data_IF_853463268542
#
_entry.id   IF_853463268542
#
_cell.length_a   1.000
_cell.length_b   1.000
_cell.length_c   1.000
_cell.angle_alpha   90.00
_cell.angle_beta   90.00
_cell.angle_gamma   90.00
#
_symmetry.space_group_name_H-M   'P 1'
#
loop_
_entity.id
_entity.type
_entity.pdbx_description
1 polymer ?
#
# COMPACT_ATOMS: atom_id res chain seq x y z
N UNK A 1 -23.76 26.54 -84.44
CA UNK A 1 -24.69 27.27 -84.86
C UNK A 1 -25.31 28.54 -83.77
N UNK A 2 -25.00 29.92 -84.64
CA UNK A 2 -25.64 30.85 -83.77
C UNK A 2 -26.66 31.02 -82.53
N UNK A 3 -26.14 31.64 -81.32
CA UNK A 3 -27.53 32.60 -81.33
C UNK A 3 -26.63 33.66 -80.70
N UNK A 4 -26.56 34.70 -80.78
CA UNK A 4 -26.36 35.91 -81.39
C UNK A 4 -26.84 37.07 -79.91
N UNK A 5 -25.96 37.58 -79.60
CA UNK A 5 -25.74 39.24 -79.36
C UNK A 5 -26.99 40.01 -78.09
N UNK A 6 -26.17 40.32 -76.90
CA UNK A 6 -25.99 41.42 -76.60
C UNK A 6 -27.38 42.76 -76.77
N UNK A 7 -27.85 43.17 -75.18
CA UNK A 7 -28.12 44.90 -75.21
C UNK A 7 -28.74 44.86 -73.77
N UNK A 8 -28.06 46.23 -73.33
CA UNK A 8 -28.47 46.77 -72.59
C UNK A 8 -27.53 47.47 -71.37
N UNK A 9 -26.89 48.15 -71.31
CA UNK A 9 -26.30 49.46 -70.39
C UNK A 9 -27.38 50.05 -70.33
N UNK A 10 -27.59 51.00 -68.78
CA UNK A 10 -28.14 52.07 -68.32
C UNK A 10 -27.37 51.87 -66.78
N UNK A 11 -26.48 52.91 -66.53
CA UNK A 11 -26.19 54.38 -66.67
C UNK A 11 -26.71 54.41 -64.71
N UNK A 12 -25.83 54.96 -64.22
CA UNK A 12 -25.58 55.06 -63.06
C UNK A 12 -26.82 56.78 -62.29
N UNK A 13 -26.27 57.37 -61.33
CA UNK A 13 -25.81 57.57 -60.24
C UNK A 13 -26.11 57.52 -59.22
N UNK A 14 -25.43 58.13 -57.74
CA UNK A 14 -25.47 58.49 -56.45
C UNK A 14 -27.04 58.95 -55.80
N UNK A 15 -26.92 57.96 -54.80
CA UNK A 15 -27.70 58.68 -53.47
C UNK A 15 -27.47 58.46 -52.41
N UNK A 16 -27.00 59.53 -52.01
CA UNK A 16 -26.16 60.27 -50.64
C UNK A 16 -26.59 60.50 -49.43
N UNK A 17 -26.18 59.47 -48.31
CA UNK A 17 -26.13 59.94 -47.30
C UNK A 17 -27.12 59.63 -46.42
N UNK A 18 -27.40 58.85 -45.61
CA UNK A 18 -27.88 58.47 -44.64
C UNK A 18 -27.34 57.26 -43.77
N UNK A 19 -26.66 57.15 -42.57
CA UNK A 19 -27.18 57.74 -41.65
C UNK A 19 -27.25 56.41 -40.17
N UNK A 20 -26.05 56.24 -39.75
CA UNK A 20 -25.50 55.51 -38.64
C UNK A 20 -26.35 54.45 -38.18
N UNK A 21 -26.07 52.93 -37.42
CA UNK A 21 -26.32 51.70 -36.95
C UNK A 21 -27.04 50.59 -37.75
N UNK A 22 -25.88 49.42 -37.41
CA UNK A 22 -25.08 49.34 -36.17
C UNK A 22 -24.19 48.57 -35.84
N UNK A 23 -22.90 48.35 -35.74
CA UNK A 23 -21.60 48.04 -35.62
C UNK A 23 -21.82 46.83 -34.28
N UNK A 24 -22.26 45.58 -34.90
CA UNK A 24 -21.74 44.46 -34.14
C UNK A 24 -21.02 43.20 -34.50
N UNK A 25 -19.86 43.86 -34.53
CA UNK A 25 -19.12 42.78 -34.08
C UNK A 25 -18.78 42.67 -32.75
N UNK A 26 -19.04 40.79 -32.60
CA UNK A 26 -18.08 40.60 -31.03
C UNK A 26 -17.26 39.39 -31.14
N UNK A 27 -16.18 39.97 -31.73
CA UNK A 27 -14.51 38.87 -31.56
C UNK A 27 -14.14 39.46 -30.42
N UNK A 28 -14.89 38.91 -29.21
CA UNK A 28 -13.56 39.28 -27.93
C UNK A 28 -13.73 37.67 -27.15
N UNK A 29 -12.96 37.12 -27.61
CA UNK A 29 -12.28 35.67 -26.58
C UNK A 29 -11.64 36.76 -25.76
N UNK A 30 -12.31 36.71 -24.77
CA UNK A 30 -11.83 36.77 -23.07
C UNK A 30 -10.45 36.16 -22.95
N UNK A 31 -9.41 36.69 -22.72
CA UNK A 31 -8.47 35.66 -22.07
C UNK A 31 -9.07 35.26 -20.82
N UNK A 32 -8.76 34.32 -20.75
CA UNK A 32 -8.57 33.46 -19.58
C UNK A 32 -7.74 33.84 -17.85
N UNK A 33 -8.45 34.25 -17.31
CA UNK A 33 -7.72 34.63 -16.33
C UNK A 33 -6.59 33.99 -16.02
N UNK A 34 -5.26 34.06 -16.31
CA UNK A 34 -4.06 33.22 -15.31
C UNK A 34 -4.67 33.74 -14.13
N UNK A 35 -4.46 32.74 -13.12
CA UNK A 35 -4.85 33.40 -11.92
C UNK A 35 -3.17 33.19 -11.39
N UNK A 36 -2.40 33.72 -10.66
CA UNK A 36 -1.78 34.19 -9.94
C UNK A 36 -1.86 32.80 -8.95
N UNK A 37 -0.49 31.57 -9.34
CA UNK A 37 -0.78 31.03 -7.58
C UNK A 37 -0.12 31.31 -6.80
N UNK A 38 -0.77 31.91 -6.04
CA UNK A 38 -0.92 31.83 -4.52
C UNK A 38 -1.42 30.40 -4.37
N UNK A 39 -0.72 29.43 -3.65
CA UNK A 39 -0.73 28.42 -3.59
C UNK A 39 -1.32 27.96 -2.11
N UNK A 40 -2.72 28.23 -1.97
CA UNK A 40 -3.87 27.35 -1.40
C UNK A 40 -4.58 26.86 -1.92
N UNK A 41 -4.48 25.26 -2.26
CA UNK A 41 -5.28 24.16 -2.76
C UNK A 41 -6.52 24.27 -1.88
N UNK A 42 -7.63 24.25 -2.60
CA UNK A 42 -8.96 24.16 -2.22
C UNK A 42 -8.49 23.02 -0.99
N UNK A 43 -9.26 23.06 0.33
CA UNK A 43 -9.19 22.15 1.19
C UNK A 43 -10.13 21.34 0.33
N UNK A 44 -9.65 19.36 0.27
CA UNK A 44 -10.41 18.30 -0.01
C UNK A 44 -11.62 18.73 0.14
N UNK A 45 -12.77 18.82 -0.85
CA UNK A 45 -14.16 18.93 -0.56
C UNK A 45 -14.48 17.66 0.08
N UNK A 46 -15.07 18.40 1.21
CA UNK A 46 -14.95 17.19 2.69
C UNK A 46 -16.12 16.40 1.78
N UNK A 47 -15.54 15.06 1.89
CA UNK A 47 -16.29 13.73 1.21
C UNK A 47 -17.67 13.81 2.04
N UNK A 48 -18.67 13.45 1.19
CA UNK A 48 -19.90 13.60 1.45
C UNK A 48 -20.06 13.03 2.49
N UNK A 49 -20.52 13.29 3.85
CA UNK A 49 -20.73 13.06 5.10
C UNK A 49 -21.88 11.63 4.61
N UNK A 50 -21.78 10.24 4.66
CA UNK A 50 -22.62 9.10 4.87
C UNK A 50 -23.82 10.08 5.66
N UNK A 51 -24.92 9.81 5.17
CA UNK A 51 -26.33 10.13 6.17
C UNK A 51 -25.53 9.43 7.57
N UNK A 52 -26.09 10.17 8.72
CA UNK A 52 -25.31 9.86 10.30
C UNK A 52 -25.43 8.17 10.38
N UNK A 53 -25.93 7.56 9.82
CA UNK A 53 -26.07 6.14 10.04
C UNK A 53 -24.73 5.15 9.26
N UNK A 54 -24.13 5.47 8.21
CA UNK A 54 -22.56 5.14 7.99
C UNK A 54 -23.81 4.35 6.39
N UNK A 55 -24.13 5.13 5.69
CA UNK A 55 -25.61 4.12 4.86
C UNK A 55 -25.54 5.35 3.66
N UNK A 56 -25.35 4.79 2.21
CA UNK A 56 -25.27 5.48 1.00
C UNK A 56 -26.37 4.76 0.40
N UNK A 57 -27.42 5.77 -0.12
CA UNK A 57 -28.34 5.47 -1.22
C UNK A 57 -28.03 5.51 -2.82
N UNK A 58 -28.01 4.66 -3.36
CA UNK A 58 -26.95 4.27 -5.12
C UNK A 58 -27.99 5.84 -5.89
N UNK A 59 -27.38 6.61 -6.20
CA UNK A 59 -27.72 7.47 -7.61
C UNK A 59 -28.03 6.40 -8.85
N UNK A 60 -28.33 6.96 -9.78
CA UNK A 60 -28.54 7.12 -11.33
C UNK A 60 -27.04 7.08 -12.18
N UNK A 61 -26.62 6.06 -12.10
CA UNK A 61 -24.98 6.07 -12.89
C UNK A 61 -24.22 5.98 -11.71
N UNK A 62 -24.47 5.70 -10.33
CA UNK A 62 -23.45 5.52 -9.51
C UNK A 62 -23.26 3.54 -10.21
N UNK A 63 -21.75 3.51 -9.24
CA UNK A 63 -21.23 1.93 -9.41
C UNK A 63 -20.90 1.59 -7.86
N UNK A 64 -20.38 0.59 -7.62
CA UNK A 64 -19.84 0.05 -6.11
C UNK A 64 -18.54 0.19 -5.82
N UNK A 65 -17.90 0.50 -7.02
CA UNK A 65 -16.76 1.34 -7.45
C UNK A 65 -16.50 3.09 -6.96
N UNK A 66 -17.29 3.70 -7.77
CA UNK A 66 -17.73 4.64 -7.45
C UNK A 66 -18.11 5.15 -6.17
N UNK A 67 -18.83 4.77 -5.79
CA UNK A 67 -19.21 4.87 -4.23
C UNK A 67 -18.06 4.33 -2.76
N UNK A 68 -17.49 3.45 -3.00
CA UNK A 68 -16.20 2.79 -2.56
C UNK A 68 -15.20 3.94 -2.55
N UNK A 69 -14.64 4.70 -3.21
CA UNK A 69 -14.02 5.46 -4.00
C UNK A 69 -14.69 6.91 -3.12
N UNK A 70 -15.41 7.13 -3.29
CA UNK A 70 -16.12 8.45 -2.28
C UNK A 70 -16.02 8.01 -1.07
N UNK A 71 -16.10 6.82 -0.57
CA UNK A 71 -16.35 7.26 1.08
C UNK A 71 -14.46 6.39 1.57
N UNK A 72 -13.24 6.35 0.50
CA UNK A 72 -12.25 5.97 1.26
C UNK A 72 -12.33 4.49 1.49
N UNK A 73 -13.54 3.75 1.34
CA UNK A 73 -13.66 2.00 1.13
C UNK A 73 -12.85 1.07 0.00
N UNK A 74 -12.75 -0.04 0.48
CA UNK A 74 -12.72 -1.12 -0.12
C UNK A 74 -14.29 -1.76 -1.25
N UNK A 75 -14.24 -2.20 -2.02
CA UNK A 75 -15.17 -2.64 -2.88
C UNK A 75 -15.84 -4.11 -2.37
N UNK A 76 -14.27 -4.66 -1.87
CA UNK A 76 -14.57 -6.24 -1.22
C UNK A 76 -15.52 -5.86 0.21
N UNK A 77 -14.59 -4.98 0.93
CA UNK A 77 -15.32 -4.69 2.45
C UNK A 77 -16.91 -4.24 2.28
N UNK A 78 -17.15 -3.40 0.98
CA UNK A 78 -18.61 -2.84 1.33
C UNK A 78 -19.36 -4.35 0.56
N UNK A 79 -19.16 -5.26 -0.36
CA UNK A 79 -19.73 -6.41 -0.93
C UNK A 79 -19.89 -7.29 0.52
N UNK A 80 -19.29 -7.31 1.53
CA UNK A 80 -19.32 -8.11 2.80
C UNK A 80 -20.30 -7.86 3.77
N UNK A 81 -20.15 -6.18 3.50
CA UNK A 81 -20.91 -5.50 4.98
C UNK A 81 -22.45 -5.33 4.32
N UNK A 82 -22.32 -5.73 3.18
CA UNK A 82 -24.28 -5.16 2.52
C UNK A 82 -24.36 -6.84 1.87
N UNK A 83 -23.80 -7.94 2.05
CA UNK A 83 -24.31 -9.33 1.63
C UNK A 83 -24.21 -9.63 0.33
N UNK A 84 -23.71 -8.49 -0.51
CA UNK A 84 -23.83 -8.62 -2.02
C UNK A 84 -22.88 -10.27 -2.63
N UNK A 85 -24.11 -10.69 -3.55
CA UNK A 85 -23.31 -11.92 -4.42
C UNK A 85 -22.15 -11.34 -5.56
N UNK A 86 -23.06 -10.38 -6.26
CA UNK A 86 -22.03 -9.89 -7.68
C UNK A 86 -21.84 -8.29 -7.45
N UNK A 87 -20.97 -7.82 -6.95
CA UNK A 87 -20.34 -6.49 -6.84
C UNK A 87 -20.83 -5.46 -7.91
N UNK A 88 -21.32 -6.23 -9.12
CA UNK A 88 -21.67 -5.37 -10.23
C UNK A 88 -23.34 -4.97 -10.36
N UNK A 89 -23.65 -5.87 -9.47
CA UNK A 89 -25.24 -5.53 -9.52
C UNK A 89 -25.82 -4.94 -8.20
N UNK A 90 -25.81 -3.42 -8.57
CA UNK A 90 -26.74 -2.63 -7.61
C UNK A 90 -27.10 -1.72 -8.41
N UNK A 91 -28.32 -1.38 -7.40
CA UNK A 91 -29.46 -0.47 -8.08
C UNK A 91 -30.16 0.88 -7.82
N UNK A 92 -30.44 1.51 -8.56
CA UNK A 92 -30.52 2.78 -7.88
C UNK A 92 -31.55 2.71 -6.60
N UNK A 93 -31.30 3.65 -5.83
CA UNK A 93 -32.01 4.01 -4.59
C UNK A 93 -32.04 2.84 -3.89
N UNK A 94 -30.87 1.63 -3.71
CA UNK A 94 -30.34 0.52 -2.80
C UNK A 94 -29.80 1.84 -1.92
N UNK A 95 -29.68 1.38 -0.58
CA UNK A 95 -28.97 1.59 0.78
C UNK A 95 -27.84 0.61 0.78
N UNK A 96 -26.34 1.07 0.44
CA UNK A 96 -25.36 0.44 0.62
C UNK A 96 -24.53 1.01 1.80
N UNK A 97 -24.33 0.47 2.79
CA UNK A 97 -23.56 0.79 4.04
C UNK A 97 -21.98 0.66 3.49
N UNK A 98 -21.36 1.79 3.74
CA UNK A 98 -20.73 2.16 3.51
C UNK A 98 -19.41 2.39 4.76
N UNK A 99 -19.51 1.90 5.93
CA UNK A 99 -18.73 2.01 7.41
C UNK A 99 -18.85 0.66 7.86
N UNK A 100 -17.88 0.22 8.55
CA UNK A 100 -17.84 -1.02 8.93
C UNK A 100 -18.87 -1.58 10.20
N UNK A 101 -19.60 -2.25 10.40
CA UNK A 101 -20.26 -2.55 11.06
C UNK A 101 -19.97 -1.98 13.03
N UNK A 102 -19.03 -2.28 12.85
CA UNK A 102 -18.32 -1.88 14.60
C UNK A 102 -18.17 -0.06 14.04
N UNK A 103 -17.72 0.29 13.36
CA UNK A 103 -17.71 2.03 13.67
C UNK A 103 -18.71 2.80 14.37
N UNK A 104 -20.16 2.21 14.97
CA UNK A 104 -21.09 2.89 15.34
C UNK A 104 -20.96 2.82 16.73
N UNK A 105 -20.48 2.14 17.17
CA UNK A 105 -19.40 2.79 18.86
C UNK A 105 -18.00 3.16 18.21
N UNK A 106 -17.75 4.51 18.45
CA UNK A 106 -17.70 4.95 20.37
C UNK A 106 -17.91 6.07 20.10
N UNK A 107 -18.28 6.87 21.21
CA UNK A 107 -16.95 8.00 21.83
C UNK A 107 -17.10 8.08 23.42
N UNK A 108 -15.97 7.91 23.68
CA UNK A 108 -15.90 6.95 25.29
C UNK A 108 -14.77 5.73 25.49
N UNK A 109 -13.54 5.90 25.41
CA UNK A 109 -12.37 5.05 25.89
C UNK A 109 -12.92 3.37 26.26
N UNK A 110 -11.85 2.81 25.35
CA UNK A 110 -11.69 1.09 25.35
C UNK A 110 -10.82 1.39 26.42
N UNK A 111 -11.40 1.10 27.58
CA UNK A 111 -11.00 0.58 29.04
C UNK A 111 -11.42 -0.74 28.69
N UNK A 112 -10.74 -1.87 28.61
CA UNK A 112 -11.08 -3.28 28.82
C UNK A 112 -11.93 -3.65 29.75
N UNK A 113 -13.31 -3.90 29.95
CA UNK A 113 -13.91 -4.56 31.38
C UNK A 113 -13.61 -6.47 31.20
N UNK A 114 -13.27 -6.89 32.06
CA UNK A 114 -13.46 -8.71 32.10
C UNK A 114 -15.13 -8.98 32.14
N UNK A 115 -15.08 -10.12 31.07
CA UNK A 115 -16.59 -10.51 30.82
C UNK A 115 -16.89 -11.40 32.53
N UNK A 116 -17.91 -10.82 33.25
CA UNK A 116 -18.67 -11.74 34.08
C UNK A 116 -18.39 -13.48 34.05
N UNK A 117 -17.80 -14.30 34.68
CA UNK A 117 -18.67 -15.36 34.50
C UNK A 117 -19.30 -15.89 35.36
N UNK A 118 -20.52 -16.05 35.16
CA UNK A 118 -21.82 -16.24 36.11
C UNK A 118 -21.53 -17.77 36.30
N UNK A 119 -21.78 -18.63 37.61
CA UNK A 119 -20.95 -19.64 38.08
C UNK A 119 -22.56 -20.49 38.58
N UNK A 120 -22.88 -20.71 37.22
CA UNK A 120 -24.03 -22.41 37.39
C UNK A 120 -23.27 -23.33 37.78
N UNK A 121 -23.81 -24.01 39.08
CA UNK A 121 -23.53 -25.04 39.97
C UNK A 121 -23.81 -25.98 38.55
N UNK A 122 -22.47 -27.44 38.65
CA UNK A 122 -22.88 -28.41 37.79
C UNK A 122 -23.53 -29.18 39.05
N UNK A 123 -24.86 -30.01 38.18
CA UNK A 123 -25.68 -31.21 38.58
C UNK A 123 -24.62 -32.60 38.26
N UNK A 124 -23.97 -33.14 39.61
CA UNK A 124 -23.16 -34.67 39.28
C UNK A 124 -23.72 -35.19 38.53
N UNK A 125 -22.83 -35.92 37.34
CA UNK A 125 -23.21 -37.42 36.86
C UNK A 125 -22.24 -38.37 37.29
N UNK A 126 -22.21 -39.90 37.87
CA UNK A 126 -21.30 -40.26 38.19
C UNK A 126 -20.34 -40.82 37.15
N UNK A 127 -19.37 -40.69 36.67
CA UNK A 127 -18.47 -41.13 35.76
C UNK A 127 -17.60 -42.06 36.67
N UNK A 128 -17.56 -43.76 35.92
CA UNK A 128 -16.81 -45.13 36.65
C UNK A 128 -15.49 -44.62 35.46
N UNK A 129 -14.41 -45.51 36.44
CA UNK A 129 -13.29 -45.07 36.04
C UNK A 129 -12.62 -46.05 34.84
N UNK A 130 -11.95 -45.37 34.13
CA UNK A 130 -11.26 -46.13 32.80
C UNK A 130 -9.82 -46.41 32.79
N UNK A 131 -9.03 -47.25 32.78
CA UNK A 131 -7.79 -47.57 33.34
C UNK A 131 -6.72 -46.84 31.79
N UNK A 132 -6.43 -45.53 32.28
CA UNK A 132 -5.62 -44.91 31.32
C UNK A 132 -3.90 -45.46 30.69
N UNK A 133 -3.79 -45.90 29.41
CA UNK A 133 -2.21 -46.19 28.91
C UNK A 133 -1.38 -45.02 29.13
N UNK A 134 -0.68 -45.33 30.06
CA UNK A 134 0.59 -43.78 30.02
C UNK A 134 1.38 -44.00 28.47
N UNK A 135 1.31 -42.68 27.99
CA UNK A 135 2.04 -42.67 27.02
C UNK A 135 2.51 -40.82 26.89
N UNK A 136 3.55 -40.73 27.22
CA UNK A 136 4.37 -39.53 27.44
C UNK A 136 4.44 -37.78 27.26
N UNK A 137 3.49 -37.89 28.51
CA UNK A 137 3.76 -35.99 29.02
C UNK A 137 5.10 -35.79 29.10
N UNK A 138 6.24 -34.82 28.36
CA UNK A 138 7.09 -34.48 28.34
C UNK A 138 7.21 -33.42 29.99
N UNK A 139 7.05 -34.06 30.92
CA UNK A 139 7.25 -33.36 32.43
C UNK A 139 8.42 -32.79 32.68
N UNK A 140 8.63 -31.39 32.34
CA UNK A 140 9.91 -30.30 33.28
C UNK A 140 11.37 -30.59 33.38
N UNK A 141 11.95 -29.69 33.23
CA UNK A 141 13.39 -30.04 33.77
C UNK A 141 13.74 -30.03 34.71
N UNK A 142 13.84 -31.57 35.09
CA UNK A 142 14.24 -31.68 36.84
C UNK A 142 15.78 -31.89 36.89
N UNK A 143 16.62 -30.38 37.17
CA UNK A 143 17.57 -30.09 37.92
C UNK A 143 18.37 -30.77 39.08
N UNK A 144 18.78 -32.02 38.20
CA UNK A 144 19.31 -33.12 39.72
C UNK A 144 20.72 -32.36 40.36
N UNK A 145 20.39 -32.23 41.53
CA UNK A 145 21.77 -31.98 41.98
C UNK A 145 22.44 -33.21 41.92
N UNK A 146 23.70 -33.51 41.50
CA UNK A 146 24.51 -34.82 40.70
C UNK A 146 25.45 -34.14 42.10
N UNK A 147 25.95 -34.78 43.31
CA UNK A 147 26.78 -34.75 43.88
C UNK A 147 28.58 -34.38 43.23
N UNK A 148 29.16 -33.59 43.96
CA UNK A 148 30.69 -33.31 42.99
C UNK A 148 31.51 -33.99 42.81
N UNK A 149 31.88 -34.83 41.79
CA UNK A 149 33.10 -35.61 41.79
C UNK A 149 34.29 -34.72 40.65
N UNK A 150 35.10 -35.44 41.15
CA UNK A 150 36.37 -35.01 40.68
C UNK A 150 36.80 -35.72 38.82
N UNK A 151 35.81 -36.54 38.79
CA UNK A 151 35.67 -36.82 37.03
C UNK A 151 34.46 -36.20 36.71
N UNK A 152 33.68 -35.79 37.41
CA UNK A 152 32.36 -35.23 36.12
C UNK A 152 33.37 -33.66 36.05
N UNK A 153 34.14 -33.28 36.86
CA UNK A 153 34.89 -32.06 36.96
C UNK A 153 36.14 -32.01 35.18
N UNK A 154 36.92 -33.10 35.52
CA UNK A 154 37.36 -33.29 34.44
C UNK A 154 36.44 -33.47 33.04
N UNK A 155 35.47 -34.18 32.91
CA UNK A 155 34.74 -34.16 32.20
C UNK A 155 34.32 -33.04 31.20
N UNK A 156 33.81 -31.74 32.61
CA UNK A 156 33.62 -30.62 32.20
C UNK A 156 34.79 -29.66 31.33
N UNK A 157 35.63 -30.24 32.25
CA UNK A 157 36.87 -29.21 31.77
C UNK A 157 37.39 -29.78 30.08
N UNK A 158 37.41 -30.87 29.94
CA UNK A 158 37.59 -31.58 28.99
C UNK A 158 37.03 -31.39 27.44
N UNK A 159 34.92 -31.00 28.09
CA UNK A 159 34.45 -30.26 27.12
C UNK A 159 34.56 -28.34 27.06
N UNK A 160 35.91 -28.13 27.44
CA UNK A 160 36.01 -26.80 27.90
C UNK A 160 37.77 -26.56 27.47
N UNK A 161 38.52 -27.62 26.90
CA UNK A 161 39.90 -27.61 26.03
C UNK A 161 39.19 -26.46 25.28
N UNK A 162 39.93 -25.30 25.47
CA UNK A 162 40.44 -24.74 23.65
C UNK A 162 40.90 -25.47 22.84
N UNK A 163 39.35 -25.62 21.95
CA UNK A 163 39.95 -25.13 20.58
C UNK A 163 41.40 -24.57 20.23
N UNK A 164 42.56 -24.76 20.07
CA UNK A 164 43.66 -23.99 19.18
C UNK A 164 43.67 -23.51 17.78
N UNK A 165 43.89 -22.75 17.55
CA UNK A 165 43.34 -21.22 16.25
C UNK A 165 42.81 -22.17 15.07
N UNK A 166 41.74 -22.92 14.81
CA UNK A 166 41.04 -22.84 13.72
C UNK A 166 40.42 -21.52 13.48
N UNK A 167 41.12 -21.05 12.60
CA UNK A 167 40.47 -19.84 11.41
C UNK A 167 39.26 -18.79 11.66
N UNK A 168 39.34 -18.09 11.79
CA UNK A 168 38.66 -17.29 11.92
C UNK A 168 37.00 -16.89 10.91
N UNK A 169 36.24 -18.00 11.74
CA UNK A 169 34.83 -17.56 11.77
C UNK A 169 34.20 -16.18 12.62
N UNK A 170 34.26 -15.16 11.88
CA UNK A 170 33.19 -14.44 12.67
C UNK A 170 32.45 -14.63 13.18
N UNK A 171 32.54 -14.76 14.73
CA UNK A 171 31.49 -14.28 15.38
C UNK A 171 30.70 -13.51 14.34
N UNK A 172 29.41 -13.53 14.84
CA UNK A 172 28.41 -12.46 14.22
C UNK A 172 28.55 -11.20 15.26
N UNK A 173 29.25 -10.16 14.22
CA UNK A 173 29.55 -8.22 14.84
C UNK A 173 28.43 -8.55 14.07
N UNK A 174 26.97 -7.56 14.86
CA UNK A 174 26.31 -6.67 14.60
C UNK A 174 26.17 -6.81 13.39
N UNK A 175 25.70 -7.00 11.90
CA UNK A 175 25.65 -6.46 11.02
C UNK A 175 26.39 -5.14 10.76
N UNK A 176 27.23 -4.48 10.50
CA UNK A 176 27.71 -3.51 10.23
C UNK A 176 26.68 -2.43 9.96
N UNK A 177 26.58 -1.28 11.07
CA UNK A 177 25.21 -0.14 10.80
C UNK A 177 26.06 0.62 9.45
N UNK A 178 26.23 0.00 8.63
CA UNK A 178 26.55 0.35 7.09
C UNK A 178 25.55 1.61 7.14
N UNK A 179 25.41 2.43 7.83
CA UNK A 179 25.12 4.12 6.85
C UNK A 179 25.03 3.76 5.48
N UNK A 180 23.63 3.54 4.74
CA UNK A 180 24.13 3.81 3.55
C UNK A 180 24.41 5.74 2.91
N UNK A 181 25.45 5.82 3.67
CA UNK A 181 26.50 7.07 3.11
C UNK A 181 26.32 6.79 1.56
N UNK A 182 25.79 7.36 1.13
CA UNK A 182 25.80 7.23 -0.45
C UNK A 182 25.97 6.03 -1.45
N UNK A 183 25.39 5.04 -0.63
CA UNK A 183 25.72 3.71 -0.84
C UNK A 183 24.77 3.59 -2.50
N UNK A 184 25.29 3.03 -3.17
CA UNK A 184 24.72 2.46 -4.73
C UNK A 184 24.03 1.14 -4.19
N UNK A 185 22.84 1.75 -4.87
CA UNK A 185 21.50 0.90 -4.37
C UNK A 185 20.98 0.10 -5.18
N UNK A 186 20.96 -1.52 -4.75
CA UNK A 186 20.64 -2.48 -5.42
C UNK A 186 19.11 -2.48 -6.51
N UNK A 187 19.15 -3.10 -7.78
CA UNK A 187 18.07 -3.29 -8.08
C UNK A 187 16.99 -4.26 -7.57
N UNK A 188 15.86 -4.57 -7.01
CA UNK A 188 15.09 -4.93 -6.42
C UNK A 188 14.30 -5.84 -6.73
N UNK A 189 14.39 -5.94 -8.19
CA UNK A 189 13.80 -7.21 -8.98
C UNK A 189 14.73 -6.92 -10.68
N UNK A 190 15.08 -8.50 -11.37
CA UNK A 190 15.50 -8.36 -12.59
C UNK A 190 14.78 -8.19 -13.65
N UNK A 191 13.53 -7.65 -13.71
CA UNK A 191 13.09 -7.32 -14.92
C UNK A 191 12.85 -6.17 -15.62
N UNK A 192 12.73 -5.07 -16.67
CA UNK A 192 12.61 -4.04 -17.17
C UNK A 192 11.60 -3.38 -16.63
N UNK A 193 12.41 -1.90 -16.18
CA UNK A 193 11.13 -0.77 -16.11
C UNK A 193 10.09 -0.75 -17.09
N UNK A 194 8.74 -0.75 -16.76
CA UNK A 194 7.79 -0.41 -17.13
C UNK A 194 7.23 0.75 -17.40
N UNK A 195 7.44 1.89 -16.48
CA UNK A 195 7.14 2.77 -15.74
C UNK A 195 7.91 3.55 -15.27
N UNK A 196 8.40 4.41 -15.48
CA UNK A 196 9.11 5.80 -14.95
C UNK A 196 9.09 6.93 -14.15
N UNK A 197 9.49 7.26 -13.13
CA UNK A 197 9.61 8.37 -12.41
C UNK A 197 8.70 9.58 -12.52
N UNK A 198 7.96 9.76 -11.92
CA UNK A 198 6.66 11.06 -12.59
C UNK A 198 6.22 11.57 -11.10
N UNK A 199 6.37 12.52 -10.58
CA UNK A 199 5.91 13.17 -9.25
C UNK A 199 4.46 13.40 -8.96
N UNK A 200 4.07 13.49 -10.40
CA UNK A 200 1.98 13.63 -10.36
C UNK A 200 1.88 12.53 -10.30
N UNK A 201 2.40 11.47 -11.23
CA UNK A 201 1.47 9.81 -11.93
C UNK A 201 2.31 8.69 -11.14
N UNK A 202 3.55 8.88 -11.47
CA UNK A 202 4.07 7.58 -10.41
C UNK A 202 5.58 7.87 -9.20
N UNK A 203 5.21 7.77 -8.53
CA UNK A 203 6.05 8.20 -7.43
C UNK A 203 7.40 7.51 -7.02
N UNK A 204 7.98 6.52 -8.05
CA UNK A 204 8.78 5.32 -8.14
C UNK A 204 8.76 5.10 -9.49
N UNK A 205 8.97 3.40 -9.58
CA UNK A 205 9.39 2.70 -11.29
C UNK A 205 8.41 1.42 -10.87
N UNK A 206 7.93 1.31 -12.17
CA UNK A 206 7.24 0.00 -12.36
C UNK A 206 8.37 -0.73 -12.74
N UNK A 207 8.69 -2.15 -12.26
CA UNK A 207 9.69 -2.94 -12.56
C UNK A 207 8.76 -4.76 -13.29
N UNK A 208 8.55 -4.88 -14.29
CA UNK A 208 8.07 -6.09 -14.80
C UNK A 208 8.56 -7.07 -13.96
N UNK A 209 8.01 -8.24 -13.80
CA UNK A 209 8.51 -9.49 -13.44
C UNK A 209 7.30 -10.72 -13.09
N UNK A 210 7.49 -11.88 -12.90
CA UNK A 210 6.46 -12.90 -12.81
C UNK A 210 6.15 -12.96 -11.09
N UNK A 211 4.92 -13.54 -11.12
CA UNK A 211 4.47 -13.63 -10.10
C UNK A 211 4.70 -14.49 -9.13
N UNK A 212 5.69 -14.52 -7.93
CA UNK A 212 6.65 -15.49 -7.50
C UNK A 212 7.97 -15.11 -7.16
N UNK A 213 8.51 -13.87 -8.21
CA UNK A 213 9.67 -13.25 -8.34
C UNK A 213 10.28 -13.04 -7.18
N UNK A 214 11.43 -12.95 -7.05
CA UNK A 214 12.27 -12.75 -5.20
C UNK A 214 12.09 -11.15 -5.74
N UNK A 215 11.38 -10.25 -4.57
CA UNK A 215 11.62 -8.77 -4.25
C UNK A 215 12.78 -9.18 -3.23
N UNK A 216 13.87 -8.21 -3.53
CA UNK A 216 15.03 -8.10 -2.60
C UNK A 216 15.21 -6.85 -2.17
N UNK A 217 15.85 -6.37 -1.27
CA UNK A 217 16.17 -4.84 -0.15
C UNK A 217 16.94 -4.43 -0.85
N UNK A 218 16.98 -3.52 -1.54
CA UNK A 218 17.70 -2.67 -2.27
C UNK A 218 19.03 -1.89 -1.42
N UNK A 219 18.80 -1.24 -0.14
CA UNK A 219 19.71 -1.61 0.57
C UNK A 219 19.72 -1.77 2.24
N UNK A 220 20.73 -2.07 2.81
CA UNK A 220 20.26 -2.80 4.39
C UNK A 220 19.67 -1.45 4.92
N UNK A 221 18.66 -2.51 5.85
CA UNK A 221 17.80 -1.16 6.89
C UNK A 221 16.80 -1.90 7.83
N UNK A 222 15.99 -1.70 8.44
CA UNK A 222 14.49 -1.51 9.29
C UNK A 222 13.70 -2.08 8.33
N UNK A 223 13.06 -2.84 8.65
CA UNK A 223 11.20 -3.10 8.11
C UNK A 223 10.88 -2.02 9.00
N UNK A 224 9.77 -0.99 8.65
CA UNK A 224 8.95 0.05 9.21
C UNK A 224 7.83 -0.20 9.27
N UNK A 225 7.17 -0.96 8.04
CA UNK A 225 6.21 -1.50 7.46
C UNK A 225 5.86 -2.60 6.99
N UNK A 226 5.12 -3.80 6.67
CA UNK A 226 4.96 -4.76 6.19
C UNK A 226 3.68 -5.47 6.47
N UNK A 227 2.83 -5.24 5.31
CA UNK A 227 1.44 -5.32 5.13
C UNK A 227 0.43 -5.18 4.39
N UNK A 228 -1.02 -4.83 4.34
CA UNK A 228 -2.01 -4.38 3.24
C UNK A 228 -2.73 -3.06 3.54
N UNK A 229 -2.70 -2.72 4.57
CA UNK A 229 -3.31 -1.34 4.96
C UNK A 229 -2.98 0.07 4.17
N UNK A 230 -2.11 -0.16 2.93
CA UNK A 230 -2.10 1.19 2.78
C UNK A 230 -2.82 0.99 1.20
N UNK A 231 -3.85 1.76 1.24
CA UNK A 231 -3.92 2.25 -0.38
C UNK A 231 -3.66 2.27 -1.54
N UNK A 232 -4.04 1.36 -2.65
CA UNK A 232 -3.21 1.23 -3.88
C UNK A 232 -1.74 0.92 -3.93
N UNK A 233 -1.05 0.44 -2.94
CA UNK A 233 0.10 -0.13 -2.68
C UNK A 233 -0.11 -1.95 -2.45
N UNK A 234 -1.20 -2.27 -2.34
CA UNK A 234 -1.47 -3.44 -2.40
C UNK A 234 -0.84 -4.41 -1.01
N UNK A 235 -0.02 -5.31 -1.45
CA UNK A 235 0.87 -5.93 0.18
C UNK A 235 2.29 -4.97 -0.30
N UNK A 236 2.84 -4.27 0.46
CA UNK A 236 4.22 -3.14 0.53
C UNK A 236 4.82 -3.74 1.78
N UNK A 237 5.87 -3.65 1.58
CA UNK A 237 6.60 -3.65 3.00
C UNK A 237 7.73 -2.28 2.48
N UNK A 238 7.60 -1.52 3.35
CA UNK A 238 8.72 -0.38 3.25
C UNK A 238 10.14 -0.24 4.65
N UNK A 239 11.59 -0.03 3.67
CA UNK A 239 12.30 -0.12 4.79
C UNK A 239 13.08 1.10 5.05
N UNK A 240 13.03 1.14 6.09
CA UNK A 240 13.82 2.71 6.91
C UNK A 240 15.58 2.37 6.04
N UNK A 241 16.04 3.24 5.68
CA UNK A 241 17.93 2.52 5.86
C UNK A 241 18.45 3.41 6.63
N UNK A 242 18.30 4.75 7.01
CA UNK A 242 18.98 5.87 7.97
C UNK A 242 17.91 7.10 8.15
N UNK A 243 17.96 7.80 8.48
CA UNK A 243 17.34 9.44 8.88
C UNK A 243 16.56 9.81 7.45
N UNK A 244 17.27 9.76 6.48
CA UNK A 244 17.08 10.84 5.20
C UNK A 244 16.33 9.49 3.89
N UNK A 245 16.22 8.54 4.22
CA UNK A 245 16.04 7.59 3.29
C UNK A 245 15.13 6.24 3.87
N UNK A 246 14.07 6.26 2.93
CA UNK A 246 13.40 5.06 2.92
C UNK A 246 12.90 4.92 1.79
N UNK A 247 13.09 2.87 1.46
CA UNK A 247 12.40 2.57 -0.27
C UNK A 247 11.17 1.84 0.51
N UNK A 248 10.42 1.69 -0.70
CA UNK A 248 9.08 1.38 -0.41
C UNK A 248 8.77 0.08 -1.71
N UNK A 249 8.37 -0.97 -1.48
CA UNK A 249 8.44 -2.81 -1.51
C UNK A 249 6.98 -2.57 -1.89
N UNK A 250 6.51 -2.16 -3.60
CA UNK A 250 4.44 -2.75 -3.46
C UNK A 250 4.22 -3.68 -4.47
N UNK A 251 2.87 -3.67 -4.00
CA UNK A 251 2.03 -4.87 -5.06
C UNK A 251 2.57 -6.23 -5.39
N UNK A 252 3.44 -6.75 -3.67
CA UNK A 252 3.44 -8.22 -3.73
C UNK A 252 2.58 -9.33 -3.78
N UNK A 253 2.86 -10.25 -4.25
CA UNK A 253 2.04 -11.73 -3.18
C UNK A 253 2.21 -11.75 -2.38
N UNK A 254 3.40 -11.98 -1.33
CA UNK A 254 3.77 -12.77 -0.71
C UNK A 254 4.83 -11.80 0.62
N UNK A 255 4.18 -11.09 1.35
CA UNK A 255 5.71 -10.85 2.27
C UNK A 255 6.54 -11.63 3.12
N UNK A 256 8.25 -11.79 3.19
CA UNK A 256 8.79 -12.92 3.77
C UNK A 256 9.42 -11.86 4.74
N UNK A 257 9.00 -11.33 5.54
CA UNK A 257 9.31 -10.07 6.83
C UNK A 257 8.25 -10.02 7.19
N UNK A 258 8.64 -9.25 8.77
CA UNK A 258 7.75 -8.72 9.11
C UNK A 258 7.96 -7.13 9.80
N UNK A 259 7.16 -6.36 10.56
CA UNK A 259 7.81 -4.73 11.19
C UNK A 259 8.36 -5.42 11.65
N UNK A 260 9.77 -4.31 11.98
CA UNK A 260 10.81 -4.35 13.18
C UNK A 260 12.01 -5.14 12.49
N UNK A 261 11.88 -6.20 11.76
CA UNK A 261 12.52 -6.94 10.92
C UNK A 261 13.97 -6.21 9.98
N UNK A 262 14.96 -6.61 10.80
CA UNK A 262 16.17 -5.58 10.39
C UNK A 262 16.60 -6.92 9.13
N UNK A 263 17.13 -6.81 8.06
CA UNK A 263 17.13 -6.66 6.32
C UNK A 263 18.69 -6.43 5.90
N UNK A 264 19.13 -7.04 5.35
CA UNK A 264 20.73 -6.63 5.10
C UNK A 264 20.11 -6.17 3.14
N UNK A 265 21.02 -5.49 2.35
CA UNK A 265 20.79 -5.20 1.24
C UNK A 265 21.31 -6.56 0.44
N UNK A 266 20.45 -6.55 -0.89
CA UNK A 266 20.49 -8.23 -1.37
C UNK A 266 19.36 -9.23 -0.84
N UNK A 267 19.48 -9.20 0.44
CA UNK A 267 18.11 -9.68 1.13
C UNK A 267 17.08 -10.44 0.74
N UNK A 268 16.42 -11.18 0.10
CA UNK A 268 15.03 -11.54 -0.24
C UNK A 268 13.80 -11.42 0.70
N UNK A 269 13.07 -9.99 0.47
CA UNK A 269 11.96 -9.61 1.59
C UNK A 269 10.36 -10.14 1.54
N UNK A 270 10.48 -10.18 -0.20
CA UNK A 270 9.09 -10.77 -0.75
C UNK A 270 8.78 -11.27 -1.95
N UNK A 271 7.61 -11.68 -2.03
CA UNK A 271 7.47 -12.27 -3.71
C UNK A 271 6.60 -11.24 -4.54
N UNK A 272 7.24 -10.97 -6.04
CA UNK A 272 6.46 -9.82 -6.57
C UNK A 272 4.79 -10.38 -7.02
N UNK A 273 4.04 -9.93 -7.12
CA UNK A 273 2.88 -10.13 -7.70
C UNK A 273 2.02 -9.14 -8.48
N UNK A 274 1.07 -8.91 -8.30
CA UNK A 274 -0.20 -7.95 -8.57
C UNK A 274 -0.83 -7.57 -8.26
N UNK A 275 -0.91 -7.36 -7.03
CA UNK A 275 -2.04 -7.01 -5.77
C UNK A 275 -2.29 -5.37 -6.04
N UNK A 276 -3.42 -5.52 -5.91
CA UNK A 276 -3.97 -4.11 -6.52
C UNK A 276 -3.14 -3.13 -7.78
N UNK A 277 -2.70 -4.08 -8.77
CA UNK A 277 -1.94 -3.65 -9.81
C UNK A 277 -2.84 -4.24 -10.91
N UNK A 278 -2.67 -3.64 -12.22
CA UNK A 278 -3.03 -4.36 -13.28
C UNK A 278 -2.66 -5.72 -14.09
N UNK A 279 -1.46 -5.73 -13.48
CA UNK A 279 -0.35 -6.59 -14.04
C UNK A 279 0.45 -6.91 -13.02
N UNK A 280 0.98 -8.47 -13.17
CA UNK A 280 2.36 -8.61 -12.42
C UNK A 280 3.69 -7.21 -12.01
N UNK A 281 4.25 -6.73 -11.27
CA UNK A 281 4.87 -5.67 -11.56
C UNK A 281 5.27 -5.51 -10.02
N UNK A 282 6.81 -4.93 -10.08
CA UNK A 282 7.11 -4.42 -8.25
C UNK A 282 6.90 -2.69 -8.48
N UNK A 283 5.81 -2.37 -7.61
CA UNK A 283 6.09 -0.69 -7.77
C UNK A 283 7.36 -0.54 -6.63
N UNK A 284 8.31 0.40 -7.03
CA UNK A 284 9.62 0.53 -6.35
C UNK A 284 9.51 1.83 -6.16
N UNK A 285 9.73 2.75 -4.88
CA UNK A 285 10.05 3.67 -4.66
C UNK A 285 11.17 3.79 -3.57
N UNK A 286 11.90 5.40 -3.62
CA UNK A 286 12.86 6.26 -2.87
C UNK A 286 12.41 7.01 -2.33
N UNK A 287 12.64 7.63 -1.11
CA UNK A 287 12.02 8.73 -0.41
C UNK A 287 12.96 9.41 0.17
N UNK A 288 13.47 10.68 0.02
CA UNK A 288 14.29 11.46 0.59
C UNK A 288 13.68 11.77 1.40
N UNK A 289 13.92 12.23 3.00
CA UNK A 289 12.85 12.60 4.32
C UNK A 289 11.18 12.83 4.22
N UNK A 290 10.87 11.92 3.62
CA UNK A 290 9.35 11.59 2.90
C UNK A 290 8.76 11.67 1.73
N UNK A 291 9.96 12.59 0.89
CA UNK A 291 9.39 12.48 -0.21
C UNK A 291 9.73 11.83 -1.88
N UNK A 292 8.55 11.72 -2.42
CA UNK A 292 9.24 10.28 -3.49
C UNK A 292 10.75 11.45 -4.16
N UNK A 293 11.68 10.80 -4.48
CA UNK A 293 12.75 10.59 -5.87
C UNK A 293 12.59 9.86 -6.57
N UNK A 294 13.02 9.99 -7.57
CA UNK A 294 13.40 9.22 -8.78
C UNK A 294 14.90 8.37 -8.62
N UNK A 295 13.63 6.60 -8.39
CA UNK A 295 14.93 5.66 -7.98
C UNK A 295 16.34 5.59 -9.39
N UNK A 296 15.88 5.74 -10.50
CA UNK A 296 16.85 5.35 -11.29
C UNK A 296 18.50 6.54 -11.05
N UNK A 297 18.63 7.59 -10.66
CA UNK A 297 19.13 8.14 -9.98
C UNK A 297 20.02 7.79 -8.75
N UNK A 298 19.95 6.09 -8.08
CA UNK A 298 20.42 5.96 -6.88
C UNK A 298 20.93 4.22 -7.07
N UNK A 299 19.78 3.40 -8.16
CA UNK A 299 19.88 2.48 -8.94
C UNK A 299 21.30 2.21 -9.80
N UNK A 300 22.18 1.16 -9.11
CA UNK A 300 23.43 0.83 -9.68
C UNK A 300 23.45 0.92 -11.18
N UNK A 301 24.05 1.20 -12.30
CA UNK A 301 23.91 0.45 -14.09
C UNK A 301 23.79 -0.93 -13.92
N UNK A 302 22.89 -0.97 -14.67
CA UNK A 302 23.08 -2.50 -15.44
C UNK A 302 23.52 -3.26 -16.13
#
# INVERSE_FOLDING_TARGET
MNDSVNIKKRIAPYFLALGVLFLAGCASRAPVAVRDGNGVAPPPAAAPVADRAGVHVVRAGETLLGIARQYGQNVKDLVVWNGLTNPNQIHVGQEIRVLPPDANAIPGGAVATPIPITSEPPVAVPVVPQPATAGALKLEPKGGKQPYSDELWARVRRSGEPAAPVASEPRATQAPEQEPGDAEWLWPAKGKVLSGFNEATNKGIDISGNPGDAVVASAAGRVVYAGSGLRGYGKLVIIKHNQEYNSVYAHNQKLLVKEDDQVSQGQKIAELGSTDADRPKLHFEIRKQGRPVDPMKFLSAR
#
